data_IF_508337346596
#
_entry.id   IF_508337346596
#
_cell.length_a   1.000
_cell.length_b   1.000
_cell.length_c   1.000
_cell.angle_alpha   90.00
_cell.angle_beta   90.00
_cell.angle_gamma   90.00
#
_symmetry.space_group_name_H-M   'P 1'
#
loop_
_entity.id
_entity.type
_entity.pdbx_description
1 polymer ?
#
# COMPACT_ATOMS: atom_id res chain seq x y z
N UNK A 1 -20.49 24.25 4.25
CA UNK A 1 -18.62 23.45 3.14
C UNK A 1 -19.34 22.35 2.30
N UNK A 2 -18.73 22.16 1.08
CA UNK A 2 -18.80 21.15 0.07
C UNK A 2 -18.59 20.32 0.43
N UNK A 3 -19.33 18.76 0.12
CA UNK A 3 -19.38 17.95 0.33
C UNK A 3 -17.60 17.08 -0.11
N UNK A 4 -17.04 17.78 -1.14
CA UNK A 4 -15.48 17.33 -1.30
C UNK A 4 -14.60 17.50 -0.12
N UNK A 5 -14.45 18.92 0.64
CA UNK A 5 -14.24 19.62 1.45
C UNK A 5 -14.18 18.39 2.71
N UNK A 6 -15.64 18.02 3.39
CA UNK A 6 -15.52 17.20 4.22
C UNK A 6 -15.00 15.63 3.96
N UNK A 7 -14.91 15.26 2.93
CA UNK A 7 -14.24 14.11 2.59
C UNK A 7 -12.63 14.12 2.87
N UNK A 8 -12.41 15.05 1.95
CA UNK A 8 -10.57 15.27 2.03
C UNK A 8 -10.49 15.30 3.34
N UNK A 9 -11.54 16.11 3.81
CA UNK A 9 -10.27 16.44 5.61
C UNK A 9 -10.54 14.81 6.32
N UNK A 10 -11.41 13.75 6.20
CA UNK A 10 -11.59 12.55 6.88
C UNK A 10 -10.36 12.23 6.41
N UNK A 11 -10.44 11.35 5.11
CA UNK A 11 -9.13 11.30 4.06
C UNK A 11 -8.05 11.56 4.36
N UNK A 12 -7.92 12.72 5.06
CA UNK A 12 -6.24 13.34 5.67
C UNK A 12 -6.39 13.08 6.91
N UNK A 13 -7.29 13.23 7.67
CA UNK A 13 -7.16 13.13 8.85
C UNK A 13 -6.98 11.16 9.68
N UNK A 14 -7.47 10.65 8.75
CA UNK A 14 -7.38 8.95 8.86
C UNK A 14 -6.02 8.61 8.54
N UNK A 15 -5.69 9.12 7.36
CA UNK A 15 -3.91 9.02 6.81
C UNK A 15 -2.95 9.37 7.86
N UNK A 16 -3.38 10.77 8.29
CA UNK A 16 -2.77 11.14 9.80
C UNK A 16 -1.80 10.61 10.58
N UNK A 17 -3.10 9.75 11.20
CA UNK A 17 -3.38 8.86 12.27
C UNK A 17 -2.46 7.68 11.85
N UNK A 18 -2.63 7.14 10.75
CA UNK A 18 -1.82 6.11 10.42
C UNK A 18 -0.68 6.14 9.91
N UNK A 19 0.10 7.28 9.79
CA UNK A 19 1.39 7.74 9.77
C UNK A 19 1.79 7.74 10.50
N UNK A 20 1.29 8.44 11.62
CA UNK A 20 1.33 8.15 13.21
C UNK A 20 1.93 7.24 13.88
N UNK A 21 1.17 6.03 13.37
CA UNK A 21 1.00 5.03 14.30
C UNK A 21 1.65 4.00 13.01
N UNK A 22 2.85 3.78 11.79
CA UNK A 22 3.66 3.50 11.24
C UNK A 22 5.05 4.38 11.99
N UNK A 23 4.81 5.42 12.00
CA UNK A 23 6.13 6.01 12.63
C UNK A 23 6.07 5.50 14.21
N UNK A 24 5.55 5.21 14.96
CA UNK A 24 5.33 4.22 16.41
C UNK A 24 6.11 3.03 16.03
N UNK A 25 5.68 2.35 15.47
CA UNK A 25 6.21 1.05 14.97
C UNK A 25 7.38 1.07 14.20
N UNK A 26 7.79 1.73 13.19
CA UNK A 26 9.03 1.85 12.49
C UNK A 26 10.70 2.76 13.68
N UNK A 27 9.73 3.09 14.96
CA UNK A 27 10.59 3.44 16.29
C UNK A 27 11.00 2.43 17.17
N UNK A 28 10.10 1.51 17.06
CA UNK A 28 10.19 0.38 18.16
C UNK A 28 10.82 -1.03 17.27
N UNK A 29 10.49 -0.68 15.94
CA UNK A 29 10.70 -2.34 15.28
C UNK A 29 11.61 -1.87 14.00
N UNK A 30 12.04 -0.77 13.54
CA UNK A 30 12.11 -0.35 12.27
C UNK A 30 13.92 -0.63 12.06
N UNK A 31 14.59 -0.84 12.90
CA UNK A 31 16.18 -1.29 12.79
C UNK A 31 16.82 -0.47 11.27
N UNK A 32 16.82 0.76 11.25
CA UNK A 32 16.85 1.83 10.50
C UNK A 32 16.27 1.68 9.37
N UNK A 33 15.37 1.43 9.37
CA UNK A 33 14.64 1.50 8.01
C UNK A 33 13.48 3.10 8.52
N UNK A 34 13.15 3.61 7.20
CA UNK A 34 12.83 5.15 6.99
C UNK A 34 11.68 5.03 5.92
N UNK A 35 10.68 5.61 6.11
CA UNK A 35 9.66 5.80 4.93
C UNK A 35 9.86 7.42 4.68
N UNK A 36 10.49 7.33 3.68
CA UNK A 36 10.87 8.95 3.05
C UNK A 36 9.90 9.59 2.09
N UNK A 37 9.48 10.74 1.89
CA UNK A 37 8.24 10.95 0.81
C UNK A 37 7.08 10.39 1.32
N UNK A 38 6.37 10.89 2.60
CA UNK A 38 5.32 10.59 3.12
C UNK A 38 4.21 10.43 2.26
N UNK A 39 3.11 9.68 1.90
CA UNK A 39 2.27 10.54 0.77
C UNK A 39 1.72 11.49 1.23
N UNK A 40 1.35 12.57 0.24
CA UNK A 40 0.80 13.71 -0.03
C UNK A 40 -0.03 13.57 -0.97
N UNK A 41 -1.21 13.68 -1.03
CA UNK A 41 -1.87 13.35 -2.20
C UNK A 41 -2.56 15.00 -2.91
N UNK A 42 -2.84 15.03 -4.24
CA UNK A 42 -3.32 16.18 -5.11
C UNK A 42 -4.79 15.42 -5.16
N UNK A 43 -5.63 16.68 -4.74
CA UNK A 43 -6.95 16.43 -5.10
C UNK A 43 -7.66 17.23 -6.28
N UNK A 44 -8.28 16.68 -7.47
CA UNK A 44 -9.39 17.26 -7.73
C UNK A 44 -10.83 16.40 -8.13
N UNK A 45 -11.80 17.12 -8.46
CA UNK A 45 -13.26 16.68 -8.30
C UNK A 45 -13.72 16.99 -9.61
N UNK A 46 -15.07 15.54 -10.10
CA UNK A 46 -15.60 15.80 -11.39
C UNK A 46 -17.21 15.57 -10.94
N UNK A 47 -17.90 16.14 -10.86
CA UNK A 47 -19.74 16.09 -10.36
C UNK A 47 -19.47 15.82 -8.93
N UNK A 48 -19.63 14.57 -8.55
CA UNK A 48 -19.75 13.66 -6.76
C UNK A 48 -18.47 13.11 -6.93
N UNK A 49 -17.63 13.13 -7.49
CA UNK A 49 -16.53 11.82 -7.56
C UNK A 49 -15.34 12.85 -6.79
N UNK A 50 -14.38 12.18 -6.54
CA UNK A 50 -13.12 12.79 -5.76
C UNK A 50 -11.99 11.95 -6.39
N UNK A 51 -11.34 12.49 -6.77
CA UNK A 51 -9.96 11.74 -7.08
C UNK A 51 -8.64 12.05 -6.63
N UNK A 52 -8.01 11.34 -6.07
CA UNK A 52 -6.86 11.67 -5.42
C UNK A 52 -5.50 10.33 -5.73
N UNK A 53 -4.75 11.10 -6.06
CA UNK A 53 -3.84 10.94 -6.41
C UNK A 53 -2.25 11.29 -5.66
N UNK A 54 -1.27 10.39 -5.66
CA UNK A 54 0.29 10.99 -4.82
C UNK A 54 1.06 12.07 -5.68
N UNK A 55 1.42 13.11 -5.09
CA UNK A 55 1.89 14.16 -5.74
C UNK A 55 3.35 13.40 -5.41
N UNK A 56 3.86 12.40 -5.11
CA UNK A 56 5.40 11.99 -5.62
C UNK A 56 5.24 10.37 -4.82
N UNK A 57 6.02 9.42 -5.47
CA UNK A 57 5.87 8.15 -4.99
C UNK A 57 6.79 8.17 -3.39
N UNK A 58 6.21 7.27 -2.50
CA UNK A 58 6.70 6.99 -1.40
C UNK A 58 7.92 5.86 -1.64
N UNK A 59 9.18 6.20 -0.65
CA UNK A 59 10.21 5.30 -0.64
C UNK A 59 10.64 4.48 1.12
N UNK A 60 9.91 3.33 0.79
CA UNK A 60 10.17 2.54 2.04
C UNK A 60 11.70 2.26 2.30
N UNK A 61 12.56 2.34 2.51
CA UNK A 61 14.07 2.67 2.61
C UNK A 61 14.47 1.88 3.52
N UNK A 62 15.63 1.19 3.11
CA UNK A 62 16.55 -0.09 3.73
C UNK A 62 15.70 -0.93 4.40
N UNK A 63 14.21 -1.50 3.50
CA UNK A 63 14.14 -2.35 4.13
C UNK A 63 14.44 -3.41 4.02
N UNK A 64 13.92 -4.57 5.08
CA UNK A 64 14.64 -6.24 5.09
C UNK A 64 13.93 -6.69 3.81
N UNK A 65 15.08 -7.95 3.02
CA UNK A 65 14.25 -8.80 2.28
C UNK A 65 13.32 -9.49 2.68
N UNK A 66 13.44 -10.06 4.14
CA UNK A 66 12.25 -10.75 4.79
C UNK A 66 12.64 -10.56 5.69
N UNK A 67 11.22 -10.63 7.28
CA UNK A 67 11.12 -11.14 8.39
C UNK A 67 12.08 -12.28 9.13
N UNK A 68 13.14 -12.49 8.49
CA UNK A 68 13.72 -13.74 9.62
C UNK A 68 14.99 -13.59 9.43
N UNK A 69 14.99 -13.94 11.25
CA UNK A 69 16.59 -13.53 11.50
C UNK A 69 17.69 -13.89 10.64
N UNK A 70 17.65 -14.77 9.51
CA UNK A 70 18.63 -15.94 8.88
C UNK A 70 19.50 -15.09 7.77
N UNK A 71 18.70 -14.03 7.08
CA UNK A 71 18.81 -13.20 6.00
C UNK A 71 19.09 -11.61 6.24
N UNK A 72 19.51 -11.29 7.71
CA UNK A 72 19.79 -9.67 8.00
C UNK A 72 19.82 -8.93 7.38
N UNK A 73 21.24 -9.44 6.37
CA UNK A 73 22.18 -8.20 5.37
C UNK A 73 22.00 -7.90 4.50
N UNK A 74 20.44 -8.91 3.67
CA UNK A 74 20.05 -7.66 2.68
C UNK A 74 18.80 -7.44 2.65
N UNK A 75 19.43 -5.69 1.93
CA UNK A 75 18.40 -4.81 2.55
C UNK A 75 17.32 -4.04 1.05
N UNK A 76 16.54 -3.52 0.59
CA UNK A 76 15.67 -3.09 -0.21
C UNK A 76 15.51 -1.47 -0.31
N UNK A 77 15.16 -1.31 -1.10
CA UNK A 77 14.34 0.21 -1.19
C UNK A 77 13.02 -0.36 -1.98
N UNK A 78 11.57 0.01 -1.55
CA UNK A 78 10.37 -0.39 -2.17
C UNK A 78 10.21 0.95 -2.22
N UNK A 79 9.85 1.36 -4.07
CA UNK A 79 8.82 2.06 -4.29
C UNK A 79 7.47 2.65 -4.67
N UNK A 80 6.59 3.00 -3.65
CA UNK A 80 5.31 2.92 -3.54
C UNK A 80 4.22 4.40 -4.07
N UNK A 81 3.19 4.09 -5.36
CA UNK A 81 2.67 5.24 -5.59
C UNK A 81 1.61 4.53 -6.19
N UNK A 82 0.55 5.68 -6.09
CA UNK A 82 -1.23 5.28 -5.86
C UNK A 82 -1.90 6.54 -6.03
N UNK A 83 -2.82 6.04 -6.86
CA UNK A 83 -4.18 7.00 -6.41
C UNK A 83 -5.70 6.02 -6.56
N UNK A 84 -6.49 7.26 -5.89
CA UNK A 84 -8.24 6.49 -5.51
C UNK A 84 -8.81 7.14 -6.43
N UNK A 85 -9.87 6.92 -6.78
CA UNK A 85 -11.38 7.88 -6.87
C UNK A 85 -12.45 7.46 -5.78
N UNK A 86 -13.34 8.37 -4.94
CA UNK A 86 -14.01 8.24 -3.86
C UNK A 86 -15.37 9.09 -4.08
N UNK A 87 -16.26 8.73 -3.60
CA UNK A 87 -17.56 9.49 -3.29
C UNK A 87 -17.72 9.52 -1.85
N UNK A 88 -18.93 10.34 -2.15
CA UNK A 88 -20.08 10.36 -0.03
C UNK A 88 -20.45 9.13 -0.47
N UNK A 89 -20.20 8.11 0.34
CA UNK A 89 -21.41 7.17 0.88
C UNK A 89 -22.51 7.50 1.18
N UNK A 90 -23.36 6.27 1.98
CA UNK A 90 -24.67 6.42 2.85
C UNK A 90 -24.19 6.83 3.93
N UNK A 91 -24.77 7.28 5.08
CA UNK A 91 -24.54 7.16 6.65
C UNK A 91 -22.93 8.02 6.77
N UNK A 92 -22.58 8.83 5.75
CA UNK A 92 -21.35 9.51 5.75
C UNK A 92 -19.90 8.97 6.08
N UNK A 93 -20.13 7.69 5.23
CA UNK A 93 -19.00 6.92 4.88
C UNK A 93 -18.51 7.16 3.38
N UNK A 94 -17.50 7.27 2.77
CA UNK A 94 -16.77 7.31 1.91
C UNK A 94 -16.45 6.35 0.64
N UNK A 95 -17.22 6.13 0.03
CA UNK A 95 -17.50 4.75 -1.04
C UNK A 95 -16.29 5.02 -1.74
N UNK A 96 -15.41 3.80 -2.04
CA UNK A 96 -14.19 3.60 -2.97
C UNK A 96 -14.49 3.01 -3.95
N UNK A 97 -14.67 3.67 -4.89
CA UNK A 97 -14.82 3.67 -6.33
C UNK A 97 -13.85 2.89 -7.29
N UNK A 98 -12.53 3.33 -6.93
CA UNK A 98 -11.60 2.61 -7.88
C UNK A 98 -10.10 3.30 -7.41
N UNK A 99 -9.40 2.49 -7.68
CA UNK A 99 -7.86 2.65 -7.13
C UNK A 99 -6.69 2.20 -8.07
N UNK A 100 -5.63 2.61 -7.65
CA UNK A 100 -4.46 2.09 -8.76
C UNK A 100 -2.98 2.51 -7.47
N UNK A 101 -2.77 0.51 -7.24
CA UNK A 101 -1.17 1.30 -6.31
C UNK A 101 -0.39 0.37 -7.57
N UNK A 102 0.84 0.94 -7.03
CA UNK A 102 2.11 0.50 -7.71
C UNK A 102 3.59 0.19 -6.62
N UNK A 103 3.76 -0.87 -6.87
CA UNK A 103 4.94 -1.39 -5.94
C UNK A 103 6.27 -1.88 -7.09
N UNK A 104 7.30 -1.07 -6.59
CA UNK A 104 8.72 -1.47 -7.26
C UNK A 104 9.42 -1.72 -6.33
N UNK A 105 10.08 -3.18 -5.97
CA UNK A 105 11.20 -3.36 -5.45
C UNK A 105 12.67 -3.34 -5.76
N UNK A 106 13.63 -2.14 -5.62
CA UNK A 106 14.98 -2.07 -5.60
C UNK A 106 15.63 -2.45 -4.92
N UNK A 107 17.23 -3.23 -5.26
CA UNK A 107 18.31 -3.44 -4.73
C UNK A 107 19.25 -2.11 -4.57
N UNK A 108 20.24 -1.79 -3.49
CA UNK A 108 21.00 -0.96 -3.79
C UNK A 108 22.10 -1.55 -4.81
N UNK A 109 22.36 -0.61 -5.56
CA UNK A 109 23.85 -1.30 -6.49
C UNK A 109 24.90 -1.58 -5.41
N UNK A 110 25.27 -0.71 -4.60
CA UNK A 110 26.18 -1.01 -3.42
C UNK A 110 26.15 -0.30 -2.27
N UNK A 111 26.36 -0.81 -1.20
CA UNK A 111 26.34 -0.05 -0.18
C UNK A 111 27.29 1.33 -0.10
N UNK A 112 27.91 1.77 -0.97
CA UNK A 112 28.46 3.14 -1.06
C UNK A 112 28.15 4.20 -2.03
N UNK A 113 26.84 3.17 -3.11
CA UNK A 113 26.05 3.90 -4.29
C UNK A 113 24.19 3.73 -3.85
N UNK A 114 23.69 3.88 -2.72
CA UNK A 114 22.82 3.59 -2.12
C UNK A 114 21.46 4.02 -2.61
N UNK A 115 22.21 5.18 -3.83
CA UNK A 115 20.44 6.06 -4.73
C UNK A 115 20.77 5.36 -5.95
N UNK A 116 21.67 4.42 -6.07
CA UNK A 116 21.74 4.03 -7.55
C UNK A 116 21.25 2.35 -7.43
N UNK A 117 19.92 1.92 -7.96
CA UNK A 117 19.26 1.01 -7.79
C UNK A 117 19.16 0.23 -8.74
N UNK A 118 19.10 -1.87 -8.55
CA UNK A 118 18.63 -2.13 -9.53
C UNK A 118 17.39 -2.82 -9.22
N UNK A 119 16.32 -3.01 -10.43
CA UNK A 119 15.20 -3.15 -10.03
C UNK A 119 15.01 -4.70 -9.63
N UNK A 120 14.15 -5.09 -8.76
CA UNK A 120 14.27 -6.76 -8.61
C UNK A 120 12.88 -7.11 -9.44
N UNK A 121 11.57 -6.80 -8.90
CA UNK A 121 10.46 -6.93 -9.41
C UNK A 121 9.00 -5.87 -9.00
N UNK A 122 8.43 -6.13 -9.61
CA UNK A 122 6.98 -4.90 -9.44
C UNK A 122 5.76 -5.41 -9.63
N UNK A 123 4.81 -4.44 -8.79
CA UNK A 123 3.36 -5.13 -8.96
C UNK A 123 2.68 -3.51 -9.42
N UNK A 124 1.60 -3.92 -9.90
CA UNK A 124 0.87 -2.93 -10.25
C UNK A 124 -0.75 -4.22 -9.60
N UNK A 125 -1.70 -3.02 -8.98
CA UNK A 125 -2.81 -3.25 -8.26
C UNK A 125 -4.22 -2.22 -9.30
N UNK A 126 -4.96 -2.65 -9.62
CA UNK A 126 -5.99 -2.16 -10.02
C UNK A 126 -7.51 -2.04 -9.44
N UNK A 127 -8.32 -1.59 -9.14
CA UNK A 127 -9.71 -2.06 -8.97
C UNK A 127 -10.19 -1.09 -9.36
N UNK A 128 -11.95 -1.37 -10.06
CA UNK A 128 -12.38 -0.31 -10.92
C UNK A 128 -13.90 -1.17 -10.73
N UNK A 129 -14.67 -0.46 -9.60
CA UNK A 129 -16.28 -0.52 -9.63
C UNK A 129 -16.83 -0.69 -11.12
N UNK A 130 -16.71 0.25 -12.00
CA UNK A 130 -17.15 0.55 -13.16
C UNK A 130 -16.52 -0.11 -13.99
N UNK A 131 -17.06 -1.32 -14.39
CA UNK A 131 -16.33 -1.97 -15.46
C UNK A 131 -16.96 -1.56 -16.42
N UNK A 132 -15.81 -1.84 -17.39
CA UNK A 132 -16.13 -1.81 -18.94
C UNK A 132 -16.37 -2.91 -19.47
N UNK A 133 -17.07 -3.43 -20.44
CA UNK A 133 -17.25 -4.88 -21.36
C UNK A 133 -16.33 -5.82 -21.09
N UNK A 134 -16.31 -6.49 -19.83
CA UNK A 134 -14.65 -7.75 -20.13
C UNK A 134 -13.31 -7.06 -19.26
N UNK A 135 -13.38 -5.63 -18.32
CA UNK A 135 -12.20 -5.81 -17.64
C UNK A 135 -12.54 -6.18 -16.13
N UNK A 136 -11.59 -7.05 -15.60
CA UNK A 136 -12.08 -7.19 -14.08
C UNK A 136 -11.97 -6.37 -13.02
N UNK A 137 -12.74 -6.93 -12.27
CA UNK A 137 -13.27 -5.37 -11.37
C UNK A 137 -11.69 -5.23 -10.44
N UNK A 138 -10.67 -5.94 -10.17
CA UNK A 138 -9.73 -6.13 -9.55
C UNK A 138 -8.69 -7.03 -10.45
N UNK A 139 -7.51 -6.69 -10.79
CA UNK A 139 -6.22 -7.11 -11.05
C UNK A 139 -4.95 -6.98 -10.42
N UNK A 140 -3.85 -7.54 -10.46
CA UNK A 140 -2.74 -8.28 -9.73
C UNK A 140 -1.80 -8.31 -10.72
N UNK A 141 -1.22 -7.51 -11.78
CA UNK A 141 -0.31 -7.45 -12.78
C UNK A 141 1.01 -7.49 -12.26
N UNK A 142 2.47 -8.07 -12.51
CA UNK A 142 4.04 -8.16 -12.43
C UNK A 142 4.47 -7.77 -13.39
N UNK A 143 5.07 -6.36 -13.06
CA UNK A 143 5.78 -5.63 -14.34
C UNK A 143 7.02 -5.24 -13.46
N UNK A 144 8.12 -5.75 -14.08
CA UNK A 144 9.76 -5.24 -13.73
C UNK A 144 9.98 -4.13 -14.03
N UNK A 145 9.43 -3.24 -14.44
CA UNK A 145 9.41 -2.04 -15.26
C UNK A 145 8.57 -0.96 -14.61
N UNK A 146 7.54 -1.09 -13.57
CA UNK A 146 6.98 -0.68 -13.01
C UNK A 146 7.91 0.45 -12.25
N UNK A 147 7.33 2.34 -12.47
CA UNK A 147 7.87 3.39 -11.20
C UNK A 147 9.43 3.31 -12.10
N UNK A 148 10.00 2.77 -13.14
CA UNK A 148 11.35 3.50 -13.36
C UNK A 148 11.16 4.87 -13.82
N UNK A 149 10.03 5.56 -14.33
CA UNK A 149 9.81 7.11 -14.53
C UNK A 149 10.18 7.68 -13.53
N UNK A 150 9.51 7.23 -12.78
CA UNK A 150 9.52 7.77 -11.00
C UNK A 150 10.41 8.05 -10.06
N UNK A 151 11.61 6.88 -10.44
CA UNK A 151 12.34 6.67 -9.55
C UNK A 151 13.40 8.40 -9.33
N UNK A 152 13.29 9.15 -10.64
CA UNK A 152 14.13 10.49 -9.94
C UNK A 152 13.57 11.52 -9.02
N UNK A 153 11.75 11.33 -9.44
CA UNK A 153 11.17 12.16 -8.37
C UNK A 153 11.42 11.72 -7.11
N UNK A 154 12.48 10.71 -6.67
CA UNK A 154 12.36 9.93 -4.93
C UNK A 154 13.88 10.29 -5.18
N UNK A 155 14.65 10.81 -5.69
CA UNK A 155 16.21 11.41 -5.67
C UNK A 155 16.72 9.35 -6.06
N UNK A 156 16.07 8.53 -6.73
CA UNK A 156 16.68 7.44 -6.87
C UNK A 156 17.04 7.30 -7.98
N UNK A 157 18.00 6.11 -8.86
CA UNK A 157 18.71 6.05 -10.32
C UNK A 157 18.75 4.86 -10.74
N UNK A 158 18.27 4.43 -11.68
CA UNK A 158 18.47 3.23 -12.74
C UNK A 158 19.85 3.05 -12.60
N UNK A 159 20.58 1.99 -12.00
CA UNK A 159 21.77 1.02 -11.93
C UNK A 159 21.95 -0.14 -13.13
N UNK A 160 21.18 -0.61 -13.59
CA UNK A 160 21.15 -1.65 -14.62
C UNK A 160 19.91 -2.38 -15.05
N UNK A 161 20.02 -3.47 -15.37
CA UNK A 161 18.57 -4.30 -16.01
C UNK A 161 18.38 -5.31 -14.79
N UNK A 162 16.91 -5.34 -14.98
CA UNK A 162 16.61 -6.20 -13.55
C UNK A 162 16.88 -7.55 -14.05
N UNK A 163 17.39 -8.44 -12.38
CA UNK A 163 18.11 -9.56 -12.40
C UNK A 163 16.83 -10.46 -13.21
N UNK A 164 16.80 -11.53 -13.68
CA UNK A 164 15.52 -13.00 -13.73
C UNK A 164 15.52 -13.66 -12.42
N UNK A 165 15.55 -12.61 -10.81
CA UNK A 165 15.18 -13.35 -10.34
C UNK A 165 14.03 -12.63 -9.41
N UNK A 166 12.69 -13.52 -9.27
CA UNK A 166 11.66 -13.27 -8.72
C UNK A 166 11.29 -12.88 -7.05
N UNK A 167 10.63 -12.23 -6.38
CA UNK A 167 10.44 -11.94 -5.31
C UNK A 167 9.38 -13.06 -4.74
N UNK A 168 9.76 -14.41 -3.93
CA UNK A 168 9.07 -15.63 -3.90
C UNK A 168 8.10 -15.37 -2.86
N UNK A 169 8.34 -14.38 -1.62
CA UNK A 169 7.97 -14.57 -0.55
C UNK A 169 6.89 -12.84 -0.24
N UNK A 170 6.77 -12.31 -1.15
CA UNK A 170 5.92 -10.88 -0.98
C UNK A 170 4.39 -11.52 -1.52
N UNK A 171 3.72 -10.96 -0.50
CA UNK A 171 2.55 -11.57 -0.80
C UNK A 171 1.65 -10.56 -1.62
N UNK A 172 1.01 -10.82 -2.66
CA UNK A 172 0.00 -10.28 -3.20
C UNK A 172 -0.87 -9.71 -2.99
N UNK A 173 -0.97 -8.54 -2.49
CA UNK A 173 -2.04 -7.65 -2.32
C UNK A 173 -3.87 -7.81 -2.98
N UNK A 174 -4.84 -8.48 -1.65
CA UNK A 174 -5.97 -8.85 -2.14
C UNK A 174 -6.67 -7.61 -2.69
N UNK A 175 -8.14 -7.74 -3.33
CA UNK A 175 -8.82 -6.96 -4.01
C UNK A 175 -8.98 -5.12 -3.40
N UNK A 176 -8.37 -5.60 -1.72
CA UNK A 176 -8.94 -4.42 -0.95
C UNK A 176 -7.98 -3.61 0.01
N UNK A 177 -6.84 -3.67 -1.08
CA UNK A 177 -5.75 -2.80 -0.78
C UNK A 177 -5.57 -1.36 -1.40
N UNK A 178 -6.41 -0.56 -0.92
CA UNK A 178 -6.09 0.81 -0.56
C UNK A 178 -4.93 1.20 -0.68
N UNK A 179 -3.97 2.00 -1.21
CA UNK A 179 -2.26 2.32 -0.40
C UNK A 179 -2.03 2.91 0.43
N UNK A 180 -3.08 2.62 1.65
CA UNK A 180 -2.72 2.99 2.56
C UNK A 180 -2.68 1.18 3.41
N UNK A 181 -3.31 0.79 3.20
CA UNK A 181 -3.60 -0.60 3.42
C UNK A 181 -1.96 -1.51 2.71
N UNK A 182 -1.67 -1.34 1.43
CA UNK A 182 -0.13 -1.62 1.11
C UNK A 182 1.12 -0.90 1.74
N UNK A 183 0.85 -0.09 2.67
CA UNK A 183 1.88 0.12 3.65
C UNK A 183 1.90 -0.57 4.41
N UNK A 184 1.09 -1.33 5.07
CA UNK A 184 0.69 -2.00 6.27
C UNK A 184 1.01 -3.08 6.01
N UNK A 185 1.04 -3.73 4.73
CA UNK A 185 1.10 -5.09 4.27
C UNK A 185 2.39 -5.26 3.89
N UNK A 186 3.31 -4.24 3.37
CA UNK A 186 4.89 -4.21 3.10
C UNK A 186 5.54 -4.50 4.67
N UNK A 187 5.13 -4.07 5.79
CA UNK A 187 5.38 -3.89 7.16
C UNK A 187 5.58 -5.23 7.47
N UNK A 188 3.94 -6.12 7.39
CA UNK A 188 3.84 -6.80 7.58
C UNK A 188 5.16 -8.34 6.77
N UNK A 189 5.20 -8.52 5.36
CA UNK A 189 6.01 -9.26 4.77
C UNK A 189 7.37 -8.95 4.81
N UNK A 190 7.83 -7.94 5.62
CA UNK A 190 9.18 -7.59 5.73
C UNK A 190 9.78 -7.47 7.11
N UNK A 191 9.47 -7.19 8.32
CA UNK A 191 9.31 -6.87 9.71
C UNK A 191 8.97 -7.66 10.35
N UNK A 192 7.76 -8.61 10.12
CA UNK A 192 7.00 -9.17 11.26
C UNK A 192 8.18 -10.40 11.06
N UNK A 193 8.35 -10.68 12.22
CA UNK A 193 9.60 -11.81 12.32
C UNK A 193 9.75 -12.79 13.75
N UNK A 194 9.09 -12.15 15.29
CA UNK A 194 9.27 -12.36 15.92
C UNK A 194 7.74 -12.07 16.64
N UNK A 195 7.56 -12.96 18.79
CA UNK A 195 6.61 -12.59 18.90
C UNK A 195 6.57 -11.34 19.16
N UNK A 196 7.24 -10.24 18.89
CA UNK A 196 7.15 -8.99 19.27
C UNK A 196 7.05 -7.55 18.49
N UNK A 197 7.13 -8.02 17.16
CA UNK A 197 7.15 -7.10 16.12
C UNK A 197 5.62 -7.83 15.68
N UNK A 198 5.47 -8.88 15.88
CA UNK A 198 3.89 -9.47 15.16
C UNK A 198 2.91 -8.50 16.00
N UNK A 199 2.44 -8.73 17.34
CA UNK A 199 1.99 -7.73 18.87
C UNK A 199 2.27 -6.62 18.16
N UNK A 200 3.38 -5.91 18.10
CA UNK A 200 2.65 -4.34 17.86
C UNK A 200 2.41 -4.79 16.09
N UNK A 201 2.71 -5.24 15.33
CA UNK A 201 1.57 -5.41 13.82
C UNK A 201 0.39 -5.04 13.87
N UNK A 202 -0.20 -6.26 15.04
CA UNK A 202 -1.65 -6.68 15.26
C UNK A 202 -2.17 -5.21 15.73
N UNK A 203 -1.29 -4.44 16.99
CA UNK A 203 -1.95 -3.39 17.01
C UNK A 203 -2.01 -1.79 16.11
N UNK A 204 -0.91 -1.86 15.26
CA UNK A 204 -1.01 -0.90 13.65
C UNK A 204 -2.20 -1.15 12.95
N UNK A 205 -2.02 -2.80 12.67
CA UNK A 205 -3.52 -3.54 11.40
C UNK A 205 -4.93 -3.01 11.72
N UNK A 206 -5.18 -3.49 13.77
CA UNK A 206 -5.95 -3.02 14.49
C UNK A 206 -6.54 -1.23 14.22
N UNK A 207 -5.31 -0.02 14.34
CA UNK A 207 -5.76 1.35 14.29
C UNK A 207 -5.76 1.54 13.05
N UNK A 208 -5.13 1.11 12.39
CA UNK A 208 -5.68 1.22 10.44
C UNK A 208 -6.95 1.20 10.28
N UNK A 209 -7.30 -0.09 10.77
CA UNK A 209 -8.44 -0.54 10.33
C UNK A 209 -9.49 0.75 10.62
N UNK A 210 -9.71 1.09 11.80
CA UNK A 210 -10.58 2.16 12.67
C UNK A 210 -10.04 3.47 11.75
N UNK A 211 -8.89 4.05 11.31
CA UNK A 211 -8.94 5.46 10.62
C UNK A 211 -8.73 5.08 9.10
N UNK A 212 -9.06 4.15 8.33
CA UNK A 212 -9.13 4.00 6.86
C UNK A 212 -10.62 4.38 6.78
N UNK A 213 -10.97 5.31 6.03
CA UNK A 213 -11.96 6.07 6.03
C UNK A 213 -12.77 5.84 4.65
N UNK A 214 -12.17 5.35 3.89
CA UNK A 214 -12.59 4.37 2.79
C UNK A 214 -13.14 2.80 2.48
N UNK A 215 -14.26 2.65 2.09
CA UNK A 215 -14.99 1.58 2.02
C UNK A 215 -15.58 1.26 0.88
N UNK A 216 -14.64 -0.10 0.21
CA UNK A 216 -14.94 -0.51 -1.00
C UNK A 216 -16.60 -1.10 -0.99
N UNK A 217 -17.64 -0.45 -1.76
CA UNK A 217 -18.89 -0.92 -1.79
C UNK A 217 -19.42 -1.99 -2.58
N UNK A 218 -18.94 -3.07 -2.44
CA UNK A 218 -19.11 -4.25 -3.67
C UNK A 218 -20.46 -4.55 -3.51
N UNK A 219 -21.09 -4.47 -2.72
CA UNK A 219 -22.59 -4.59 -2.33
C UNK A 219 -23.30 -4.27 -3.36
N UNK A 220 -23.38 -3.29 -4.70
CA UNK A 220 -24.13 -2.68 -5.31
C UNK A 220 -23.86 -3.49 -7.08
N UNK A 221 -22.81 -4.93 -6.61
CA UNK A 221 -22.41 -5.78 -7.76
C UNK A 221 -23.34 -7.45 -7.51
N UNK A 222 -23.71 -7.39 -8.01
CA UNK A 222 -25.01 -8.27 -8.19
C UNK A 222 -24.15 -9.86 -7.80
N UNK A 223 -23.26 -9.72 -9.01
CA UNK A 223 -22.60 -11.19 -8.55
C UNK A 223 -21.46 -11.08 -7.47
N UNK A 224 -21.17 -10.12 -6.74
CA UNK A 224 -19.97 -10.36 -5.64
C UNK A 224 -21.63 -9.94 -4.15
N UNK A 225 -22.33 -9.80 -4.30
CA UNK A 225 -23.18 -9.31 -2.96
C UNK A 225 -23.28 -10.84 -2.52
N UNK A 226 -23.72 -11.78 -3.27
CA UNK A 226 -23.23 -13.04 -2.51
C UNK A 226 -22.29 -13.69 -2.13
N UNK A 227 -21.36 -13.31 -2.39
CA UNK A 227 -19.53 -13.69 -2.02
C UNK A 227 -19.56 -12.76 -0.55
N UNK A 228 -20.38 -12.05 -0.38
CA UNK A 228 -19.73 -10.83 0.69
C UNK A 228 -20.99 -10.76 1.80
N UNK A 229 -21.92 -11.69 2.08
CA UNK A 229 -22.71 -11.98 3.13
C UNK A 229 -21.87 -12.34 4.29
N UNK A 230 -20.75 -12.89 4.00
CA UNK A 230 -19.98 -13.47 5.61
C UNK A 230 -19.11 -12.36 5.44
N UNK A 231 -18.15 -11.50 5.13
CA UNK A 231 -17.05 -11.07 5.80
C UNK A 231 -17.19 -9.26 5.25
N UNK A 232 -16.16 -8.84 6.03
CA UNK A 232 -15.90 -7.38 5.90
C UNK A 232 -14.36 -7.99 5.74
N UNK A 233 -13.99 -7.90 4.49
CA UNK A 233 -12.52 -8.47 4.17
C UNK A 233 -11.34 -7.22 4.42
N UNK A 234 -11.31 -7.31 5.38
CA UNK A 234 -10.17 -5.92 5.79
C UNK A 234 -9.15 -6.26 5.94
N UNK A 235 -8.00 -5.67 6.05
CA UNK A 235 -6.51 -5.91 6.41
C UNK A 235 -6.13 -7.34 7.81
N UNK A 236 -6.63 -7.41 8.57
CA UNK A 236 -6.73 -7.70 9.63
C UNK A 236 -7.16 -9.32 10.00
N UNK A 237 -8.00 -9.70 8.99
CA UNK A 237 -8.68 -10.66 8.61
C UNK A 237 -7.79 -11.67 8.09
N UNK A 238 -6.71 -10.78 6.92
CA UNK A 238 -5.48 -11.84 6.24
C UNK A 238 -4.31 -12.46 7.10
N UNK A 239 -4.36 -11.58 8.30
CA UNK A 239 -3.14 -12.16 9.47
C UNK A 239 -3.81 -12.62 10.43
N UNK A 240 -3.18 -13.64 10.73
CA UNK A 240 -3.89 -14.83 11.68
C UNK A 240 -2.85 -14.42 12.71
N UNK A 241 -3.04 -14.62 13.98
CA UNK A 241 -1.69 -14.88 15.02
C UNK A 241 -1.06 -16.30 14.86
N UNK A 242 -0.21 -16.24 15.26
CA UNK A 242 0.65 -17.66 15.21
C UNK A 242 -0.21 -18.25 16.14
N UNK A 243 -0.40 -19.33 15.92
CA UNK A 243 -1.05 -20.45 16.78
C UNK A 243 -0.06 -20.29 18.44
N UNK A 244 -0.82 -20.43 19.70
CA UNK A 244 0.12 -19.95 20.71
C UNK A 244 0.27 -21.79 21.18
#
# INVERSE_FOLDING_TARGET
MSSHSSIIRKVQAGWNRIQTSIRQYLREHGDGCQIRNWPEFEFNHDGDLLHAEMSHPVVLWNWPYRGSSNNSGKKFHIVVNGRFTCRAGTEGEIELLSYGTQIGYFEPKSSSEPRTVIPIDGYHFDMEITTQRAHPVFHAQRDETVLFDELGRVDLTLGGNPPQATLRHVHLPTPQIDLLSALIMLIADHMVCDTETEEGFFQLARRAREFIPLKANLGNQAQLSQCIEHSELLLDHWYAPSAS
#
